data_IF_295853523835
#
_entry.id   IF_295853523835
#
_cell.length_a   1.000
_cell.length_b   1.000
_cell.length_c   1.000
_cell.angle_alpha   90.00
_cell.angle_beta   90.00
_cell.angle_gamma   90.00
#
_symmetry.space_group_name_H-M   'P 1'
#
loop_
_entity.id
_entity.type
_entity.pdbx_description
1 polymer ?
#
# COMPACT_ATOMS: atom_id res chain seq x y z
N UNK A 1 21.21 -53.18 -10.61
CA UNK A 1 19.87 -53.10 -10.05
C UNK A 1 19.82 -52.25 -8.70
N UNK A 2 19.69 -50.66 -9.14
CA UNK A 2 20.58 -49.59 -8.12
C UNK A 2 19.28 -49.54 -7.07
N UNK A 3 18.84 -49.50 -5.90
CA UNK A 3 17.76 -49.00 -4.99
C UNK A 3 17.94 -48.29 -4.31
N UNK A 4 16.81 -46.95 -5.04
CA UNK A 4 16.88 -45.50 -4.52
C UNK A 4 16.27 -45.54 -3.70
N UNK A 5 16.58 -45.49 -2.67
CA UNK A 5 16.23 -44.91 -0.71
C UNK A 5 15.68 -43.61 -0.87
N UNK A 6 14.10 -43.93 -0.46
CA UNK A 6 12.90 -42.38 -0.03
C UNK A 6 14.03 -41.55 0.03
N UNK A 7 14.02 -40.36 -0.66
CA UNK A 7 14.57 -39.13 -0.57
C UNK A 7 13.43 -38.18 0.13
N UNK A 8 13.91 -37.52 1.25
CA UNK A 8 13.67 -35.97 1.51
C UNK A 8 12.89 -35.80 1.71
N UNK A 9 11.48 -35.98 2.28
CA UNK A 9 10.06 -34.78 2.27
C UNK A 9 10.87 -33.86 3.29
N UNK A 10 11.05 -32.55 2.88
CA UNK A 10 11.20 -31.20 3.46
C UNK A 10 9.86 -31.02 3.81
N UNK A 11 9.57 -30.73 5.40
CA UNK A 11 8.44 -30.41 5.92
C UNK A 11 8.29 -29.32 4.77
N UNK A 12 6.83 -28.78 4.96
CA UNK A 12 6.45 -27.09 4.16
C UNK A 12 6.55 -26.45 5.31
N UNK A 13 7.52 -25.42 4.81
CA UNK A 13 7.55 -24.50 6.08
C UNK A 13 5.76 -23.37 6.13
N UNK A 14 4.91 -23.91 7.30
CA UNK A 14 3.93 -22.58 7.64
C UNK A 14 4.16 -21.45 7.98
N UNK A 15 3.97 -20.51 7.31
CA UNK A 15 4.28 -19.20 7.44
C UNK A 15 3.01 -18.48 7.77
N UNK A 16 2.93 -18.36 9.20
CA UNK A 16 1.88 -17.62 9.50
C UNK A 16 2.45 -16.10 9.47
N UNK A 17 0.76 -16.01 8.62
CA UNK A 17 0.36 -14.55 7.71
C UNK A 17 0.21 -14.12 8.86
N UNK A 18 0.57 -12.84 9.68
CA UNK A 18 0.33 -12.19 10.95
C UNK A 18 -1.24 -11.21 10.31
N UNK A 19 -2.27 -11.36 10.81
CA UNK A 19 -3.54 -10.52 10.39
C UNK A 19 -2.94 -9.24 11.18
N UNK A 20 -2.29 -8.75 11.58
CA UNK A 20 -1.91 -7.76 12.04
C UNK A 20 -0.86 -6.71 11.06
N UNK A 21 -0.81 -5.95 10.48
CA UNK A 21 0.30 -5.26 9.98
C UNK A 21 1.37 -5.19 11.19
N UNK A 22 2.08 -4.72 11.29
CA UNK A 22 3.31 -4.87 12.42
C UNK A 22 3.61 -3.13 12.29
N UNK A 23 2.38 -2.46 12.98
CA UNK A 23 2.63 -0.83 13.26
C UNK A 23 2.37 -0.08 11.93
N UNK A 24 0.79 -0.40 11.62
CA UNK A 24 0.28 1.23 11.32
C UNK A 24 0.42 2.40 12.13
N UNK A 25 1.21 3.12 11.87
CA UNK A 25 1.60 4.28 12.09
C UNK A 25 0.19 5.36 11.34
N UNK A 26 -0.61 5.05 11.42
CA UNK A 26 -1.63 6.11 10.45
C UNK A 26 -1.84 7.18 12.08
N UNK A 27 -1.17 8.18 11.46
CA UNK A 27 -0.89 9.10 12.02
C UNK A 27 -2.69 10.16 11.64
N UNK A 28 -3.23 9.93 11.76
CA UNK A 28 -4.62 11.08 11.62
C UNK A 28 -4.55 12.43 11.29
N UNK A 29 -4.97 12.27 10.25
CA UNK A 29 -4.71 13.94 9.83
C UNK A 29 -6.37 14.55 10.09
N UNK A 30 -6.02 15.50 10.48
CA UNK A 30 -7.31 16.60 11.18
C UNK A 30 -7.38 17.55 9.72
N UNK A 31 -8.36 17.71 8.89
CA UNK A 31 -8.67 19.08 8.39
C UNK A 31 -8.04 20.25 8.21
N UNK A 32 -7.41 20.69 9.22
CA UNK A 32 -6.59 21.77 9.62
C UNK A 32 -5.12 21.43 9.39
N UNK A 33 -4.82 20.66 9.63
CA UNK A 33 -3.46 20.20 10.43
C UNK A 33 -2.25 19.31 9.29
N UNK A 34 -1.50 19.36 8.22
CA UNK A 34 -0.59 17.93 7.90
C UNK A 34 -0.48 17.18 8.77
N UNK A 35 -0.09 15.95 8.78
CA UNK A 35 0.09 14.93 9.55
C UNK A 35 1.29 14.86 10.12
N UNK A 36 2.00 15.31 9.61
CA UNK A 36 3.71 15.76 9.90
C UNK A 36 3.60 16.63 10.90
N UNK A 37 2.75 17.71 11.48
CA UNK A 37 3.53 19.41 11.85
C UNK A 37 3.61 18.49 13.23
N UNK A 38 3.35 17.61 14.30
CA UNK A 38 4.14 17.34 15.25
C UNK A 38 5.22 17.01 15.19
N UNK A 39 5.74 16.15 14.29
CA UNK A 39 6.90 15.44 13.73
C UNK A 39 7.77 17.17 13.33
N UNK A 40 7.27 18.02 12.48
CA UNK A 40 8.08 19.30 12.71
C UNK A 40 8.21 20.10 13.20
N UNK A 41 7.31 20.12 14.24
CA UNK A 41 7.50 20.78 15.67
C UNK A 41 8.57 20.54 16.34
N UNK A 42 8.56 19.42 16.60
CA UNK A 42 9.63 18.63 17.50
C UNK A 42 11.17 18.95 17.17
N UNK A 43 11.22 18.56 15.43
CA UNK A 43 12.45 18.74 14.77
C UNK A 43 12.60 20.16 14.77
N UNK A 44 12.22 21.15 15.04
CA UNK A 44 12.22 22.56 15.09
C UNK A 44 12.11 23.48 16.63
N UNK A 45 11.83 22.72 17.06
CA UNK A 45 12.07 23.35 18.45
C UNK A 45 11.75 22.61 19.65
N UNK A 46 12.30 20.90 19.45
CA UNK A 46 12.70 20.32 20.60
C UNK A 46 11.17 20.07 21.93
N UNK A 47 10.07 20.27 21.23
CA UNK A 47 8.92 20.94 21.92
C UNK A 47 7.98 19.98 21.49
N UNK A 48 7.15 19.07 22.85
CA UNK A 48 6.09 17.59 22.26
C UNK A 48 4.96 18.79 22.10
N UNK A 49 3.67 18.36 21.72
CA UNK A 49 2.63 19.00 21.70
C UNK A 49 1.88 18.99 23.27
N UNK A 50 1.21 19.90 23.68
CA UNK A 50 0.85 20.53 25.35
C UNK A 50 0.37 19.51 25.71
N UNK A 51 -0.33 18.77 25.16
CA UNK A 51 -1.60 17.32 25.71
C UNK A 51 -0.86 16.49 25.53
N UNK A 52 0.27 16.07 24.81
CA UNK A 52 0.78 15.08 24.38
C UNK A 52 1.14 13.55 25.91
N UNK A 53 0.29 12.55 25.98
CA UNK A 53 0.47 11.74 27.12
C UNK A 53 2.09 11.13 27.00
N UNK A 54 2.70 10.72 28.07
CA UNK A 54 4.08 10.03 28.59
C UNK A 54 4.49 8.94 27.42
N UNK A 55 3.07 8.14 26.67
CA UNK A 55 3.18 7.34 25.24
C UNK A 55 3.21 7.98 23.90
N UNK A 56 2.78 8.87 24.19
CA UNK A 56 2.37 9.56 22.74
C UNK A 56 3.64 10.60 22.39
N UNK A 57 4.63 10.82 23.66
CA UNK A 57 5.73 11.32 23.41
C UNK A 57 6.58 10.40 22.89
N UNK A 58 7.10 9.36 23.51
CA UNK A 58 7.50 8.56 23.57
C UNK A 58 7.56 7.97 21.81
N UNK A 59 6.62 7.68 21.31
CA UNK A 59 6.38 7.57 19.99
C UNK A 59 6.46 8.42 19.04
N UNK A 60 6.42 9.59 19.11
CA UNK A 60 6.49 10.99 18.46
C UNK A 60 8.08 10.79 18.58
N UNK A 61 8.90 10.88 19.48
CA UNK A 61 10.28 10.71 19.93
C UNK A 61 10.85 9.44 18.53
N UNK A 62 10.51 8.44 18.79
CA UNK A 62 10.53 7.63 18.32
C UNK A 62 10.52 7.43 16.92
N UNK A 63 9.37 8.23 16.40
CA UNK A 63 8.69 8.29 14.94
C UNK A 63 10.10 9.29 14.66
N UNK A 64 10.17 10.48 15.28
CA UNK A 64 11.33 11.45 14.45
C UNK A 64 12.58 10.94 14.05
N UNK A 65 12.83 10.18 14.65
CA UNK A 65 14.28 9.15 14.38
C UNK A 65 14.39 9.31 12.81
N UNK A 66 13.31 8.82 11.91
CA UNK A 66 13.26 8.25 10.43
C UNK A 66 12.73 9.63 10.05
N UNK A 67 13.28 10.85 10.57
CA UNK A 67 12.85 12.26 10.03
C UNK A 67 13.69 13.19 9.79
N UNK A 68 14.13 14.34 8.80
CA UNK A 68 14.71 14.90 8.79
C UNK A 68 14.14 16.35 8.18
N UNK A 69 14.93 17.53 8.87
CA UNK A 69 14.43 18.77 8.14
C UNK A 69 15.29 19.55 7.70
N UNK A 70 15.37 19.96 6.79
CA UNK A 70 15.83 20.97 6.41
C UNK A 70 15.07 21.96 5.41
N UNK A 71 15.71 23.27 5.79
CA UNK A 71 14.90 24.57 6.09
C UNK A 71 13.56 23.86 6.60
N UNK A 72 12.21 24.39 5.68
CA UNK A 72 11.32 24.56 5.90
C UNK A 72 10.43 22.96 5.32
N UNK A 73 11.56 22.50 4.71
CA UNK A 73 10.99 20.99 4.07
C UNK A 73 11.23 19.50 4.84
N UNK A 74 10.18 18.89 5.13
CA UNK A 74 10.69 17.76 6.10
C UNK A 74 10.77 16.67 4.78
N UNK A 75 11.86 15.47 5.17
CA UNK A 75 11.78 14.41 4.32
C UNK A 75 12.43 13.11 5.38
N UNK A 76 11.13 12.45 5.23
CA UNK A 76 11.27 11.06 6.08
C UNK A 76 12.66 10.41 5.04
N UNK A 77 13.45 9.64 6.02
CA UNK A 77 14.75 8.47 5.66
C UNK A 77 13.80 7.25 4.99
N UNK A 78 14.13 6.77 4.03
CA UNK A 78 13.51 5.29 3.06
C UNK A 78 14.40 3.95 4.11
N UNK A 79 14.32 2.99 4.38
CA UNK A 79 15.27 1.78 4.22
C UNK A 79 16.47 2.25 3.64
N UNK A 80 16.48 2.27 2.35
CA UNK A 80 17.54 2.90 1.32
C UNK A 80 18.43 3.72 1.87
N UNK A 81 18.05 4.69 2.60
CA UNK A 81 18.44 6.31 2.92
C UNK A 81 18.28 6.88 2.02
N UNK A 82 17.64 6.99 1.27
CA UNK A 82 16.65 7.87 0.49
C UNK A 82 16.20 8.76 1.30
N UNK A 83 16.65 10.08 0.65
CA UNK A 83 15.19 11.29 0.89
C UNK A 83 13.90 11.91 0.62
N UNK A 84 12.96 11.23 1.15
CA UNK A 84 11.52 11.38 0.94
C UNK A 84 10.54 12.56 1.37
N UNK A 85 10.58 13.50 0.50
CA UNK A 85 10.07 14.71 1.21
C UNK A 85 8.40 14.56 1.61
N UNK A 86 8.37 14.93 2.52
CA UNK A 86 6.67 15.11 2.98
C UNK A 86 6.32 15.90 2.31
N UNK A 87 4.52 15.35 2.27
CA UNK A 87 3.55 16.31 1.36
C UNK A 87 2.54 16.22 2.15
N UNK A 88 1.69 17.54 2.05
CA UNK A 88 0.11 17.36 2.77
C UNK A 88 -0.74 16.80 1.83
N UNK A 89 -1.74 16.38 2.30
CA UNK A 89 -2.93 16.00 1.16
C UNK A 89 -3.65 16.28 0.05
N UNK A 90 -3.74 17.64 -0.01
CA UNK A 90 -3.98 18.26 -0.92
C UNK A 90 -2.83 18.40 -2.68
N UNK A 91 -1.32 18.24 -1.95
CA UNK A 91 -0.31 17.72 -3.02
C UNK A 91 -0.10 16.54 -3.38
N UNK A 92 -0.30 15.64 -2.12
CA UNK A 92 -0.64 14.24 -2.45
C UNK A 92 -1.70 13.65 -3.58
N UNK A 93 -3.01 14.56 -3.35
CA UNK A 93 -4.05 14.04 -4.07
C UNK A 93 -3.32 14.54 -5.83
N UNK A 94 -3.07 15.69 -6.00
CA UNK A 94 -2.39 16.42 -7.26
C UNK A 94 -1.63 15.44 -7.74
N UNK A 95 -0.46 14.85 -6.71
CA UNK A 95 0.09 14.02 -7.27
C UNK A 95 0.10 12.86 -7.95
N UNK A 96 -1.25 11.95 -7.15
CA UNK A 96 -2.06 11.09 -7.52
C UNK A 96 -2.64 10.77 -9.26
N UNK A 97 -3.75 12.31 -9.07
CA UNK A 97 -3.58 12.60 -10.63
C UNK A 97 -3.05 12.05 -11.65
N UNK A 98 -2.52 13.41 -11.13
CA UNK A 98 -0.91 13.29 -12.18
C UNK A 98 -0.05 12.23 -12.73
N UNK A 99 0.12 11.78 -11.46
CA UNK A 99 0.81 9.92 -12.63
C UNK A 99 0.30 9.21 -12.58
N UNK A 100 -0.86 8.68 -11.92
CA UNK A 100 -1.91 7.43 -12.37
C UNK A 100 -2.47 7.98 -13.86
N UNK A 101 -3.41 9.29 -13.62
CA UNK A 101 -4.54 9.48 -14.92
C UNK A 101 -4.22 10.93 -15.71
N UNK A 102 -2.63 11.10 -15.42
CA UNK A 102 -2.47 12.40 -16.46
C UNK A 102 -2.56 12.15 -17.76
N UNK A 103 -2.38 13.40 -18.83
CA UNK A 103 -2.36 13.20 -20.36
C UNK A 103 -1.59 11.52 -20.90
N UNK A 104 -0.94 11.43 -20.60
CA UNK A 104 -0.85 9.47 -21.05
C UNK A 104 -0.22 8.78 -19.66
N UNK A 105 -1.21 8.79 -18.37
CA UNK A 105 -1.22 7.90 -16.96
C UNK A 105 -1.19 6.73 -17.20
N UNK A 106 -0.26 5.72 -17.08
CA UNK A 106 -0.35 4.40 -16.98
C UNK A 106 -1.22 3.96 -16.23
N UNK A 107 -2.08 4.34 -16.02
CA UNK A 107 -3.68 3.63 -15.04
C UNK A 107 -3.41 2.24 -14.22
N UNK A 108 -1.62 2.74 -13.54
CA UNK A 108 -1.11 1.53 -12.70
C UNK A 108 -1.87 0.91 -11.50
N UNK A 109 -1.73 -0.50 -11.24
CA UNK A 109 -2.47 -0.57 -9.69
C UNK A 109 -2.15 0.44 -8.59
N UNK A 110 -2.88 0.20 -7.79
CA UNK A 110 -2.42 1.18 -6.30
C UNK A 110 -1.16 1.21 -5.40
N UNK A 111 -0.74 -0.52 -5.30
CA UNK A 111 0.91 -0.15 -4.33
C UNK A 111 1.95 0.31 -5.71
N UNK A 112 1.61 -0.24 -7.20
CA UNK A 112 2.68 0.49 -8.38
C UNK A 112 2.92 1.76 -8.24
N UNK A 113 1.27 2.58 -8.26
CA UNK A 113 1.47 4.20 -7.78
C UNK A 113 2.51 4.84 -6.94
N UNK A 114 2.24 4.29 -5.49
CA UNK A 114 2.83 4.42 -4.27
C UNK A 114 4.07 4.38 -4.57
N UNK A 115 4.82 2.95 -5.11
CA UNK A 115 6.13 2.94 -5.14
C UNK A 115 6.58 3.79 -6.35
N UNK A 116 5.65 3.97 -7.34
CA UNK A 116 6.47 5.35 -8.19
C UNK A 116 6.38 6.66 -7.51
N UNK A 117 5.66 7.04 -6.64
CA UNK A 117 5.69 8.32 -6.04
C UNK A 117 6.76 8.29 -5.50
N UNK A 118 6.99 7.31 -4.43
CA UNK A 118 7.77 7.13 -3.52
C UNK A 118 9.30 7.52 -3.96
N UNK A 119 9.50 6.51 -5.79
CA UNK A 119 10.57 6.45 -6.65
C UNK A 119 10.61 7.92 -6.84
N UNK A 120 10.04 9.11 -7.52
CA UNK A 120 9.73 10.25 -7.35
C UNK A 120 10.18 10.83 -6.28
N UNK A 121 10.77 10.35 -5.24
CA UNK A 121 11.25 11.10 -4.09
C UNK A 121 9.85 11.74 -2.80
N UNK A 122 8.65 11.43 -3.14
CA UNK A 122 7.82 11.75 -2.08
C UNK A 122 6.86 10.84 -1.47
N UNK A 123 6.64 11.53 -0.30
CA UNK A 123 5.80 10.61 0.74
C UNK A 123 4.65 11.34 2.12
N UNK A 124 3.69 10.03 2.29
CA UNK A 124 2.72 10.84 3.42
C UNK A 124 2.39 9.60 4.27
N UNK A 125 1.74 9.10 5.49
CA UNK A 125 1.87 8.75 6.53
C UNK A 125 0.62 7.59 5.96
N UNK A 126 -0.42 7.84 4.73
CA UNK A 126 -1.36 7.26 4.16
C UNK A 126 -1.35 6.84 2.58
N UNK A 127 -0.25 6.96 2.37
CA UNK A 127 0.20 6.94 1.09
C UNK A 127 -0.54 5.21 0.39
N UNK A 128 -0.08 4.28 0.85
CA UNK A 128 -0.44 2.94 0.06
C UNK A 128 -1.71 2.33 0.24
N UNK A 129 -2.69 3.34 1.04
CA UNK A 129 -4.10 3.62 1.06
C UNK A 129 -4.55 4.18 0.63
N UNK A 130 -4.49 5.48 -0.23
CA UNK A 130 -4.81 6.68 -0.43
C UNK A 130 -4.69 5.97 -2.35
N UNK A 131 -3.30 5.43 -2.56
CA UNK A 131 -3.25 4.79 -3.61
C UNK A 131 -4.48 3.77 -4.12
N UNK A 132 -4.62 2.84 -3.02
CA UNK A 132 -5.76 2.05 -3.34
C UNK A 132 -6.73 2.48 -3.61
N UNK A 133 -7.27 3.19 -2.80
CA UNK A 133 -8.25 3.83 -2.63
C UNK A 133 -8.71 4.61 -4.26
N UNK A 134 -7.74 5.51 -4.65
CA UNK A 134 -7.64 6.48 -5.66
C UNK A 134 -8.24 5.69 -6.85
N UNK A 135 -7.20 4.73 -7.53
CA UNK A 135 -7.13 3.49 -8.30
C UNK A 135 -8.41 2.70 -8.26
N UNK A 136 -8.89 2.51 -7.43
CA UNK A 136 -10.45 1.75 -6.57
C UNK A 136 -11.65 2.60 -7.77
N UNK A 137 -11.04 4.11 -7.44
CA UNK A 137 -12.96 4.71 -7.41
C UNK A 137 -12.24 5.64 -9.36
N UNK A 138 -11.08 5.30 -9.82
CA UNK A 138 -10.86 5.43 -11.26
C UNK A 138 -11.61 4.65 -12.44
N UNK A 139 -12.45 5.60 -12.98
CA UNK A 139 -13.44 4.70 -14.52
C UNK A 139 -12.88 4.33 -15.09
N UNK A 140 -11.63 4.74 -15.62
CA UNK A 140 -10.66 4.39 -16.68
C UNK A 140 -10.61 2.74 -15.69
N UNK A 141 -10.31 2.57 -15.23
CA UNK A 141 -9.38 1.61 -13.91
C UNK A 141 -10.31 0.33 -13.83
N UNK A 142 -11.98 1.01 -13.57
CA UNK A 142 -12.82 -0.23 -13.42
C UNK A 142 -13.52 -0.58 -14.51
N UNK A 143 -13.26 -0.12 -15.68
CA UNK A 143 -14.02 -0.50 -17.07
C UNK A 143 -13.03 -1.37 -17.51
N UNK A 144 -11.68 -0.79 -17.88
CA UNK A 144 -10.63 -1.62 -18.69
C UNK A 144 -9.87 -2.78 -17.53
N UNK A 145 -10.16 -3.38 -16.22
CA UNK A 145 -9.96 -3.92 -14.90
C UNK A 145 -10.06 -5.19 -15.63
N UNK A 146 -9.10 -6.26 -15.67
CA UNK A 146 -9.32 -7.86 -16.08
C UNK A 146 -10.47 -8.30 -15.02
N UNK A 147 -11.88 -8.41 -15.48
CA UNK A 147 -13.03 -9.08 -14.47
C UNK A 147 -12.52 -10.48 -14.50
N UNK A 148 -12.07 -11.00 -13.21
CA UNK A 148 -11.75 -12.53 -12.79
C UNK A 148 -13.03 -12.83 -12.87
N UNK A 149 -13.88 -13.44 -14.10
CA UNK A 149 -15.03 -13.98 -14.25
C UNK A 149 -14.62 -15.48 -13.65
N UNK A 150 -13.95 -15.75 -12.85
CA UNK A 150 -13.75 -16.74 -12.29
C UNK A 150 -15.22 -17.73 -11.44
N UNK A 151 -16.04 -18.19 -11.89
CA UNK A 151 -17.19 -18.74 -10.85
C UNK A 151 -16.97 -18.88 -9.41
N UNK A 152 -17.57 -18.62 -8.49
CA UNK A 152 -17.23 -18.73 -7.01
C UNK A 152 -17.08 -20.21 -6.79
N UNK A 153 -17.61 -21.61 -7.35
CA UNK A 153 -17.30 -22.82 -7.52
C UNK A 153 -17.10 -23.57 -9.07
N UNK A 154 -16.16 -24.38 -8.72
CA UNK A 154 -16.15 -25.09 -9.99
C UNK A 154 -17.06 -25.55 -10.63
N UNK A 155 -17.71 -25.39 -11.67
CA UNK A 155 -18.57 -26.08 -12.70
C UNK A 155 -18.18 -27.32 -12.83
N UNK A 156 -19.05 -28.35 -11.99
CA UNK A 156 -19.07 -29.49 -12.61
C UNK A 156 -19.62 -29.58 -13.87
N UNK A 157 -19.07 -30.35 -15.07
CA UNK A 157 -20.01 -30.26 -15.97
C UNK A 157 -20.95 -31.69 -15.99
N UNK A 158 -22.23 -31.65 -16.03
CA UNK A 158 -22.95 -32.62 -15.91
C UNK A 158 -22.96 -33.97 -16.77
N UNK A 159 -22.34 -35.18 -16.58
CA UNK A 159 -21.93 -35.91 -17.22
C UNK A 159 -23.25 -36.23 -17.84
N UNK A 160 -23.48 -36.55 -19.42
CA UNK A 160 -24.27 -37.78 -20.49
C UNK A 160 -24.40 -38.69 -19.33
N UNK A 161 -25.54 -39.23 -19.11
CA UNK A 161 -25.35 -40.84 -18.64
C UNK A 161 -25.27 -41.65 -19.98
N UNK A 162 -25.22 -41.29 -21.12
CA UNK A 162 -25.38 -42.42 -22.07
C UNK A 162 -24.97 -41.39 -23.46
N UNK A 163 -24.46 -41.87 -24.78
CA UNK A 163 -24.32 -40.83 -25.65
C UNK A 163 -25.48 -40.38 -26.02
N UNK A 164 -25.39 -38.89 -26.99
CA UNK A 164 -26.94 -38.21 -27.34
C UNK A 164 -27.56 -38.34 -25.87
N UNK A 165 -27.43 -38.08 -25.04
CA UNK A 165 -28.53 -37.03 -23.68
C UNK A 165 -28.48 -35.42 -23.87
N UNK A 166 -27.50 -35.05 -24.55
CA UNK A 166 -27.41 -33.44 -24.69
C UNK A 166 -26.82 -32.75 -26.27
N UNK A 167 -27.47 -32.52 -26.86
CA UNK A 167 -27.27 -31.59 -28.01
C UNK A 167 -27.95 -29.71 -27.63
N UNK A 168 -26.46 -29.45 -27.48
CA UNK A 168 -26.41 -28.46 -27.63
C UNK A 168 -26.30 -27.74 -28.98
N UNK A 169 -27.20 -27.06 -29.48
CA UNK A 169 -27.23 -26.42 -31.05
C UNK A 169 -26.31 -24.93 -30.57
N UNK A 170 -25.12 -24.87 -31.07
CA UNK A 170 -24.43 -23.21 -30.79
C UNK A 170 -24.71 -22.21 -31.66
#
# INVERSE_FOLDING_TARGET
MVSITRENLVEPLEIEIAERPEYCNAIEASEARPWYEDIKNLLQTGQYPPFADRRDRKTLRRLAIHYFLSGEILYRRSFDSTLLRCIDEHESRRLMEEVHGGNCGPHMNGLMLAKKIMRLGYYWSTMETDCVKHVRHCHRCQVYADLVKAPPNELRPMTAPWPFSMWGWT
#
